data_IF_446843601064
#
_entry.id   IF_446843601064
#
_cell.length_a   1.000
_cell.length_b   1.000
_cell.length_c   1.000
_cell.angle_alpha   90.00
_cell.angle_beta   90.00
_cell.angle_gamma   90.00
#
_symmetry.space_group_name_H-M   'P 1'
#
loop_
_entity.id
_entity.type
_entity.pdbx_description
1 polymer ?
#
# COMPACT_ATOMS: atom_id res chain seq x y z
N UNK A 1 -52.30 -48.68 -34.74
CA UNK A 1 -51.64 -47.44 -35.06
C UNK A 1 -52.50 -46.51 -34.19
N UNK A 2 -52.09 -46.25 -33.11
CA UNK A 2 -51.73 -44.97 -32.09
C UNK A 2 -51.47 -43.77 -32.57
N UNK A 3 -52.42 -42.73 -32.83
CA UNK A 3 -52.29 -41.66 -33.50
C UNK A 3 -51.52 -40.80 -32.55
N UNK A 4 -50.83 -39.90 -31.62
CA UNK A 4 -50.63 -38.90 -30.58
C UNK A 4 -50.93 -37.33 -30.65
N UNK A 5 -51.46 -37.08 -29.84
CA UNK A 5 -52.21 -36.07 -29.64
C UNK A 5 -50.87 -34.86 -29.60
N UNK A 6 -51.28 -33.81 -30.35
CA UNK A 6 -50.78 -32.34 -30.44
C UNK A 6 -51.29 -32.20 -28.69
N UNK A 7 -50.02 -31.51 -28.20
CA UNK A 7 -50.55 -30.46 -27.00
C UNK A 7 -50.02 -29.10 -27.86
N UNK A 8 -51.13 -28.26 -27.36
CA UNK A 8 -51.08 -26.82 -27.83
C UNK A 8 -50.35 -26.12 -26.49
N UNK A 9 -49.38 -25.11 -27.55
CA UNK A 9 -48.59 -24.50 -27.00
C UNK A 9 -49.35 -23.41 -26.03
N UNK A 10 -48.87 -22.40 -25.09
CA UNK A 10 -48.98 -21.84 -24.06
C UNK A 10 -49.06 -20.26 -24.40
N UNK A 11 -49.57 -19.48 -25.09
CA UNK A 11 -49.77 -18.24 -25.66
C UNK A 11 -48.94 -17.49 -24.27
N UNK A 12 -47.74 -17.01 -24.67
CA UNK A 12 -46.82 -15.88 -23.51
C UNK A 12 -47.68 -14.60 -23.88
N UNK A 13 -48.73 -14.32 -22.72
CA UNK A 13 -48.83 -12.56 -23.30
C UNK A 13 -47.36 -11.76 -22.84
N UNK A 14 -47.64 -10.63 -23.84
CA UNK A 14 -46.87 -9.61 -23.49
C UNK A 14 -47.15 -8.39 -22.73
N UNK A 15 -46.79 -8.52 -21.19
CA UNK A 15 -47.42 -6.33 -20.86
C UNK A 15 -45.53 -6.12 -20.31
N UNK A 16 -45.80 -5.28 -21.42
CA UNK A 16 -44.68 -4.13 -20.45
C UNK A 16 -45.42 -3.39 -19.23
N UNK A 17 -44.08 -3.05 -18.45
CA UNK A 17 -44.79 -1.54 -17.91
C UNK A 17 -43.46 -0.73 -18.19
N UNK A 18 -43.77 0.14 -19.04
CA UNK A 18 -42.85 1.41 -19.12
C UNK A 18 -42.63 1.55 -17.00
N UNK A 19 -41.64 1.42 -16.85
CA UNK A 19 -41.65 2.97 -15.61
C UNK A 19 -39.49 3.60 -16.00
N UNK A 20 -40.14 4.69 -16.40
CA UNK A 20 -38.79 5.84 -16.00
C UNK A 20 -38.20 6.08 -14.81
N UNK A 21 -37.08 5.14 -14.57
CA UNK A 21 -36.39 5.70 -13.90
C UNK A 21 -35.46 6.78 -14.11
N UNK A 22 -35.32 7.82 -13.66
CA UNK A 22 -34.59 8.72 -14.35
C UNK A 22 -33.27 9.02 -12.78
N UNK A 23 -32.36 8.10 -12.89
CA UNK A 23 -31.62 7.97 -12.38
C UNK A 23 -30.85 9.16 -12.62
N UNK A 24 -30.67 10.05 -11.78
CA UNK A 24 -30.42 11.78 -11.56
C UNK A 24 -28.53 11.02 -11.06
N UNK A 25 -27.93 10.92 -11.72
CA UNK A 25 -26.18 11.00 -11.38
C UNK A 25 -26.20 11.93 -10.86
N UNK A 26 -26.45 12.46 -9.27
CA UNK A 26 -25.70 12.97 -8.55
C UNK A 26 -24.03 12.83 -7.75
N UNK A 27 -23.18 13.00 -8.85
CA UNK A 27 -21.57 13.02 -8.23
C UNK A 27 -21.87 13.91 -7.08
N UNK A 28 -21.47 13.75 -6.31
CA UNK A 28 -20.63 15.19 -5.54
C UNK A 28 -19.64 15.47 -6.01
N UNK A 29 -19.59 16.70 -6.56
CA UNK A 29 -18.68 17.95 -6.96
C UNK A 29 -16.85 17.38 -6.43
N UNK A 30 -15.96 16.89 -7.12
CA UNK A 30 -14.71 16.51 -6.64
C UNK A 30 -14.33 17.88 -6.37
N UNK A 31 -13.90 17.46 -4.90
CA UNK A 31 -13.44 18.61 -3.49
C UNK A 31 -12.95 19.40 -4.50
N UNK A 32 -12.89 20.96 -5.03
CA UNK A 32 -12.01 22.19 -4.64
C UNK A 32 -11.21 21.57 -3.68
N UNK A 33 -9.77 21.73 -4.12
CA UNK A 33 -8.91 21.62 -3.24
C UNK A 33 -8.72 23.53 -2.92
N UNK A 34 -8.84 24.14 -1.84
CA UNK A 34 -9.13 25.34 -1.51
C UNK A 34 -7.05 24.96 -1.05
N UNK A 35 -6.57 25.20 -1.60
CA UNK A 35 -5.40 25.61 -1.37
C UNK A 35 -5.34 26.93 -0.95
N UNK A 36 -5.89 27.48 0.02
CA UNK A 36 -6.16 28.81 0.83
C UNK A 36 -4.55 29.35 0.64
N UNK A 37 -4.07 29.57 -0.04
CA UNK A 37 -2.73 30.66 -0.66
C UNK A 37 -3.32 31.54 0.04
N UNK A 38 -3.41 31.87 1.32
CA UNK A 38 -3.21 33.42 1.87
C UNK A 38 -2.88 32.65 3.58
N UNK A 39 -2.01 32.85 3.99
CA UNK A 39 -1.36 33.38 5.62
C UNK A 39 -0.44 32.88 5.99
N UNK A 40 0.94 33.56 5.17
CA UNK A 40 2.60 33.62 5.45
C UNK A 40 2.78 34.81 4.71
N UNK A 41 2.04 35.87 4.80
CA UNK A 41 3.07 36.80 4.64
C UNK A 41 3.10 37.89 6.34
N UNK A 42 4.36 37.71 6.94
CA UNK A 42 5.18 38.30 7.87
C UNK A 42 5.02 39.62 7.36
N UNK A 43 3.88 39.99 8.35
CA UNK A 43 4.29 41.53 8.76
C UNK A 43 5.00 41.86 9.98
N UNK A 44 6.14 42.75 8.86
CA UNK A 44 6.79 43.56 9.96
C UNK A 44 6.41 44.34 11.20
N UNK A 45 6.94 44.00 12.72
CA UNK A 45 6.13 45.04 13.94
C UNK A 45 6.21 46.38 13.27
N UNK A 46 5.03 47.14 13.66
CA UNK A 46 5.37 48.48 13.23
C UNK A 46 4.34 48.81 14.67
N UNK A 47 5.50 49.43 15.25
CA UNK A 47 4.84 50.32 16.50
C UNK A 47 3.13 51.15 16.17
N UNK A 48 2.34 50.65 17.21
CA UNK A 48 1.49 51.62 17.66
C UNK A 48 1.92 52.30 18.81
N UNK A 49 2.27 53.72 18.53
CA UNK A 49 2.08 54.61 19.71
C UNK A 49 0.18 54.70 19.89
N UNK A 50 -0.02 53.87 21.43
CA UNK A 50 -1.20 53.66 22.07
C UNK A 50 -0.92 54.76 23.02
N UNK A 51 -1.72 55.84 23.35
CA UNK A 51 -1.70 56.75 24.65
C UNK A 51 -2.35 55.53 25.71
N UNK A 52 -2.20 56.05 27.15
CA UNK A 52 -3.14 55.23 27.90
C UNK A 52 -2.70 56.55 28.94
N UNK A 53 -4.19 56.89 28.45
CA UNK A 53 -4.51 58.06 29.50
C UNK A 53 -5.20 57.10 30.93
N UNK A 54 -4.54 56.51 31.91
CA UNK A 54 -4.98 56.32 32.97
C UNK A 54 -4.60 56.29 34.68
N UNK A 55 -4.83 57.41 35.08
CA UNK A 55 -4.43 57.89 36.69
C UNK A 55 -4.37 56.54 37.27
N UNK A 56 -3.23 56.66 37.98
CA UNK A 56 -2.66 55.33 39.48
C UNK A 56 -1.60 56.31 40.30
N UNK A 57 -1.53 56.72 41.05
CA UNK A 57 -1.05 57.58 41.81
C UNK A 57 -0.64 56.90 42.80
N UNK A 58 0.59 56.12 42.94
CA UNK A 58 1.53 55.82 43.62
C UNK A 58 2.87 55.84 43.90
N UNK A 59 2.54 57.25 45.04
CA UNK A 59 4.08 57.95 45.69
C UNK A 59 4.90 56.88 46.33
N UNK A 60 5.95 56.33 45.45
CA UNK A 60 6.84 55.60 46.13
C UNK A 60 8.65 55.80 45.96
N UNK A 61 8.81 56.98 46.53
CA UNK A 61 10.10 57.36 46.81
C UNK A 61 11.16 56.54 46.65
N UNK A 62 12.16 56.41 45.56
CA UNK A 62 13.60 55.75 46.07
C UNK A 62 14.22 56.86 45.48
N UNK A 63 14.74 57.86 45.48
CA UNK A 63 15.95 58.52 45.19
C UNK A 63 17.44 57.90 45.29
N UNK A 64 18.08 57.01 44.51
CA UNK A 64 18.98 56.64 44.78
C UNK A 64 19.98 57.37 43.38
N UNK A 65 20.01 58.42 43.45
CA UNK A 65 21.28 59.28 42.48
C UNK A 65 22.67 58.20 41.84
N UNK A 66 22.16 58.79 41.24
CA UNK A 66 23.62 59.24 39.92
C UNK A 66 24.80 58.32 39.66
N UNK A 67 25.24 58.32 38.61
CA UNK A 67 26.19 57.58 38.29
C UNK A 67 27.12 56.77 38.12
N UNK A 68 27.58 55.92 37.12
CA UNK A 68 28.13 55.32 36.65
C UNK A 68 27.79 55.23 34.86
N UNK A 69 28.48 56.12 34.21
CA UNK A 69 30.10 55.82 34.08
C UNK A 69 30.74 54.72 33.10
N UNK A 70 30.07 53.57 32.88
CA UNK A 70 30.32 52.92 32.37
C UNK A 70 30.99 53.15 30.80
N UNK A 71 32.33 52.94 30.32
CA UNK A 71 32.87 53.35 29.22
C UNK A 71 32.15 52.60 28.52
N UNK A 72 32.15 52.92 27.36
CA UNK A 72 31.96 52.52 25.70
C UNK A 72 32.59 51.50 25.40
N UNK A 73 33.36 50.67 25.81
CA UNK A 73 34.83 49.81 26.01
C UNK A 73 34.63 48.61 24.93
N UNK A 74 35.11 49.47 23.54
CA UNK A 74 34.71 49.10 22.16
C UNK A 74 35.30 47.24 22.41
N UNK A 75 34.56 46.91 21.00
CA UNK A 75 34.88 45.75 20.77
C UNK A 75 35.96 44.66 21.20
N UNK A 76 35.16 43.84 22.18
CA UNK A 76 35.58 42.41 22.19
C UNK A 76 34.30 41.68 21.18
N UNK A 77 34.53 42.20 19.75
CA UNK A 77 33.63 40.95 19.17
C UNK A 77 33.89 39.49 19.40
N UNK A 78 32.85 38.85 19.89
CA UNK A 78 32.89 37.38 20.61
C UNK A 78 33.09 36.85 18.78
N UNK A 79 34.64 36.01 18.51
CA UNK A 79 34.52 35.74 17.36
C UNK A 79 33.53 34.73 17.01
N UNK A 80 32.83 34.26 17.92
CA UNK A 80 31.68 33.40 17.41
C UNK A 80 30.33 33.63 16.75
N UNK A 81 30.26 35.37 16.98
CA UNK A 81 29.18 36.06 16.24
C UNK A 81 29.25 35.98 15.07
N UNK A 82 30.09 36.37 14.89
CA UNK A 82 30.97 36.70 13.35
C UNK A 82 30.42 35.30 12.68
N UNK A 83 31.47 34.13 12.99
CA UNK A 83 31.09 32.58 12.28
C UNK A 83 29.71 32.14 12.14
N UNK A 84 28.89 32.54 13.22
CA UNK A 84 27.49 32.12 12.94
C UNK A 84 26.58 33.44 11.96
N UNK A 85 27.02 34.08 12.28
CA UNK A 85 26.31 35.45 11.54
C UNK A 85 26.78 34.92 9.66
N UNK A 86 27.99 34.80 9.60
CA UNK A 86 28.27 34.05 8.46
C UNK A 86 27.61 32.89 7.88
N UNK A 87 27.41 31.90 8.66
CA UNK A 87 26.80 30.40 8.76
C UNK A 87 25.11 30.49 8.11
N UNK A 88 24.83 31.77 9.04
CA UNK A 88 23.42 32.15 8.76
C UNK A 88 23.66 32.81 7.02
N UNK A 89 24.22 33.41 6.97
CA UNK A 89 24.17 34.41 5.96
C UNK A 89 24.34 33.07 4.01
N UNK A 90 24.88 32.00 4.67
CA UNK A 90 25.28 30.84 3.49
C UNK A 90 23.75 30.50 3.65
N UNK A 91 23.38 29.58 4.78
CA UNK A 91 22.33 28.94 4.36
C UNK A 91 21.22 29.76 4.03
N UNK A 92 20.62 30.92 4.20
CA UNK A 92 20.04 32.19 3.17
C UNK A 92 20.11 31.88 1.57
N UNK A 93 21.57 31.53 1.31
CA UNK A 93 21.74 31.60 -0.19
C UNK A 93 21.48 30.83 -0.83
N UNK A 94 21.94 29.64 0.01
CA UNK A 94 21.45 28.26 -0.15
C UNK A 94 20.25 27.96 -0.38
N UNK A 95 19.15 28.42 0.79
CA UNK A 95 18.01 28.11 0.88
C UNK A 95 17.10 28.75 -0.40
N UNK A 96 17.59 30.26 -0.80
CA UNK A 96 17.32 30.75 -1.75
C UNK A 96 17.83 30.40 -3.24
N UNK A 97 18.38 29.76 -3.37
CA UNK A 97 19.07 28.96 -4.10
C UNK A 97 18.01 27.37 -4.54
N UNK A 98 17.58 27.07 -3.80
CA UNK A 98 16.90 25.67 -3.66
C UNK A 98 15.69 26.29 -3.60
N UNK A 99 15.27 27.03 -3.25
CA UNK A 99 13.73 28.12 -4.26
C UNK A 99 13.44 27.91 -4.90
N UNK A 100 14.72 28.50 -5.99
CA UNK A 100 14.34 28.91 -7.53
C UNK A 100 14.58 27.36 -7.76
N UNK A 101 15.60 26.76 -7.64
CA UNK A 101 15.42 25.03 -8.31
C UNK A 101 13.56 24.59 -8.14
N UNK A 102 13.58 24.17 -7.12
CA UNK A 102 12.05 24.23 -6.65
C UNK A 102 11.19 24.35 -7.85
N UNK A 103 11.38 26.48 -7.74
CA UNK A 103 10.31 26.86 -8.88
C UNK A 103 10.37 26.20 -10.55
N UNK A 104 12.24 26.40 -10.57
CA UNK A 104 12.06 26.05 -11.93
C UNK A 104 11.76 24.31 -12.63
N UNK A 105 12.05 23.45 -11.48
CA UNK A 105 10.94 22.32 -11.65
C UNK A 105 9.74 21.90 -11.99
N UNK A 106 9.24 22.71 -10.98
CA UNK A 106 7.51 23.02 -10.78
C UNK A 106 7.56 23.47 -12.21
N UNK A 107 8.06 24.56 -12.73
CA UNK A 107 7.59 25.33 -14.16
C UNK A 107 7.82 23.99 -15.14
N UNK A 108 9.24 23.40 -15.52
CA UNK A 108 9.08 22.04 -16.37
C UNK A 108 8.22 20.59 -16.10
N UNK A 109 7.80 20.61 -15.00
CA UNK A 109 7.16 19.69 -15.29
C UNK A 109 5.42 20.08 -15.35
N UNK A 110 5.35 21.33 -14.94
CA UNK A 110 4.05 21.58 -15.87
C UNK A 110 4.06 22.15 -17.34
N UNK A 111 4.96 22.49 -17.60
CA UNK A 111 5.52 22.45 -19.02
C UNK A 111 5.07 20.67 -19.82
N UNK A 112 5.84 19.59 -19.09
CA UNK A 112 5.80 18.99 -19.41
C UNK A 112 4.10 18.14 -19.08
N UNK A 113 3.72 18.50 -18.47
CA UNK A 113 2.33 18.18 -18.30
C UNK A 113 1.51 18.31 -19.49
N UNK A 114 1.58 19.57 -19.25
CA UNK A 114 0.34 20.30 -20.89
C UNK A 114 0.47 19.98 -22.16
N UNK A 115 2.03 19.36 -22.27
CA UNK A 115 2.46 18.57 -23.49
C UNK A 115 1.71 17.46 -23.85
N UNK A 116 2.08 16.22 -22.62
CA UNK A 116 1.27 15.37 -22.58
C UNK A 116 -0.06 15.43 -22.76
N UNK A 117 -1.03 16.53 -21.58
CA UNK A 117 -2.31 16.71 -22.18
C UNK A 117 -2.76 16.97 -23.46
N UNK A 118 -1.99 17.88 -24.26
CA UNK A 118 -2.04 17.91 -25.59
C UNK A 118 -1.77 16.84 -26.60
N UNK A 119 -1.14 15.69 -26.32
CA UNK A 119 -1.03 14.92 -26.83
C UNK A 119 -2.04 13.47 -27.03
N UNK A 120 -2.50 13.76 -25.79
CA UNK A 120 -3.63 12.78 -25.38
C UNK A 120 -5.17 13.43 -25.84
N UNK A 121 -5.38 14.63 -25.67
CA UNK A 121 -6.01 15.21 -27.21
C UNK A 121 -6.29 15.23 -28.46
N UNK A 122 -4.89 15.22 -29.13
CA UNK A 122 -5.05 14.80 -30.67
C UNK A 122 -4.63 13.51 -30.85
N UNK A 123 -4.65 12.40 -30.20
CA UNK A 123 -4.40 11.31 -29.93
C UNK A 123 -6.18 11.09 -30.34
N UNK A 124 -7.21 11.29 -29.08
CA UNK A 124 -8.59 11.55 -29.10
C UNK A 124 -9.39 11.72 -30.14
N UNK A 125 -9.03 12.62 -30.64
CA UNK A 125 -9.63 13.84 -31.90
C UNK A 125 -9.16 12.34 -32.75
N UNK A 126 -8.04 12.07 -32.96
CA UNK A 126 -7.57 11.35 -34.66
C UNK A 126 -8.06 9.98 -34.22
N UNK A 127 -8.61 9.20 -33.43
CA UNK A 127 -9.62 7.92 -33.01
C UNK A 127 -11.29 8.08 -33.25
N UNK A 128 -11.48 9.36 -32.77
CA UNK A 128 -12.74 9.93 -33.23
C UNK A 128 -13.25 10.03 -34.33
N UNK A 129 -12.21 10.92 -35.19
CA UNK A 129 -12.38 11.10 -35.98
C UNK A 129 -12.09 9.91 -37.61
N UNK A 130 -11.58 8.69 -37.06
CA UNK A 130 -11.21 7.38 -37.58
C UNK A 130 -12.39 6.58 -37.12
N UNK A 131 -13.34 6.68 -36.27
CA UNK A 131 -14.72 5.65 -35.85
C UNK A 131 -15.29 6.43 -36.79
N UNK A 132 -15.58 8.09 -37.02
CA UNK A 132 -16.64 8.39 -37.97
C UNK A 132 -16.34 7.88 -39.06
N UNK A 133 -15.32 8.25 -40.31
CA UNK A 133 -15.04 7.54 -41.20
C UNK A 133 -15.34 5.83 -41.72
N UNK A 134 -15.02 5.08 -40.39
CA UNK A 134 -15.61 3.81 -40.09
C UNK A 134 -17.10 3.65 -40.59
N UNK A 135 -17.43 4.33 -39.46
CA UNK A 135 -19.34 4.12 -39.55
C UNK A 135 -19.75 4.93 -41.09
N UNK A 136 -19.08 5.72 -41.17
CA UNK A 136 -19.92 6.51 -42.66
C UNK A 136 -19.64 5.08 -43.79
N UNK A 137 -18.32 4.25 -44.01
CA UNK A 137 -17.99 3.38 -44.91
C UNK A 137 -19.04 2.51 -44.46
N UNK A 138 -19.54 1.90 -43.38
CA UNK A 138 -19.89 0.36 -43.17
C UNK A 138 -21.20 0.44 -43.78
N UNK A 139 -21.74 1.05 -45.11
CA UNK A 139 -23.43 1.03 -45.16
C UNK A 139 -23.76 -0.67 -45.59
N UNK A 140 -25.09 -0.87 -45.04
CA UNK A 140 -25.70 -1.91 -45.66
C UNK A 140 -24.97 -3.47 -45.54
N UNK A 141 -24.46 -4.00 -44.07
CA UNK A 141 -24.21 -5.30 -44.01
C UNK A 141 -24.98 -5.30 -42.64
N UNK A 142 -26.65 -5.84 -42.12
CA UNK A 142 -27.23 -6.57 -41.54
C UNK A 142 -26.80 -6.90 -39.92
N UNK A 143 -27.80 -6.23 -39.03
CA UNK A 143 -27.31 -6.33 -37.86
C UNK A 143 -27.16 -7.45 -36.85
N UNK A 144 -26.14 -7.87 -36.56
CA UNK A 144 -25.62 -8.66 -34.96
C UNK A 144 -25.49 -7.65 -33.88
N UNK A 145 -25.82 -8.11 -32.96
CA UNK A 145 -25.85 -7.01 -31.66
C UNK A 145 -24.72 -7.61 -30.53
N UNK A 146 -23.86 -6.89 -31.07
CA UNK A 146 -22.73 -6.57 -30.20
C UNK A 146 -23.06 -6.85 -28.64
N UNK A 147 -23.18 -7.82 -28.06
CA UNK A 147 -22.91 -8.02 -26.77
C UNK A 147 -22.01 -7.49 -26.35
N UNK A 148 -22.13 -6.39 -25.25
CA UNK A 148 -20.96 -6.00 -24.30
C UNK A 148 -20.04 -6.94 -23.39
N UNK A 149 -19.26 -7.79 -24.46
CA UNK A 149 -18.26 -8.99 -23.67
C UNK A 149 -17.35 -8.10 -22.63
N UNK A 150 -18.04 -7.81 -21.31
CA UNK A 150 -17.06 -7.88 -20.00
C UNK A 150 -16.23 -8.97 -19.89
N UNK A 151 -15.40 -9.08 -20.74
CA UNK A 151 -14.07 -10.22 -21.13
C UNK A 151 -14.28 -11.02 -19.51
N UNK A 152 -15.26 -11.77 -19.35
CA UNK A 152 -14.94 -12.49 -18.34
C UNK A 152 -13.96 -13.69 -18.53
N UNK A 153 -12.29 -13.36 -18.40
CA UNK A 153 -11.21 -14.09 -18.81
C UNK A 153 -11.98 -15.55 -18.40
N UNK A 154 -11.54 -16.52 -19.43
CA UNK A 154 -12.78 -18.00 -19.18
C UNK A 154 -11.70 -18.26 -18.65
N UNK A 155 -11.80 -18.94 -17.21
CA UNK A 155 -11.24 -20.13 -16.56
C UNK A 155 -11.75 -20.94 -16.69
N UNK A 156 -10.56 -21.87 -17.00
CA UNK A 156 -10.88 -23.38 -17.60
C UNK A 156 -11.06 -24.36 -15.82
N UNK A 157 -12.42 -24.28 -15.70
CA UNK A 157 -12.55 -25.02 -14.61
C UNK A 157 -12.55 -26.82 -14.65
N UNK A 158 -11.81 -27.21 -14.35
CA UNK A 158 -11.25 -28.93 -14.43
C UNK A 158 -12.33 -29.83 -13.35
N UNK A 159 -12.76 -30.47 -13.99
CA UNK A 159 -13.78 -31.74 -13.51
C UNK A 159 -12.92 -32.48 -12.78
N UNK A 160 -13.85 -32.94 -11.34
CA UNK A 160 -13.03 -33.87 -10.57
C UNK A 160 -12.88 -35.07 -10.86
N UNK A 161 -13.28 -36.02 -12.29
CA UNK A 161 -13.64 -37.02 -12.88
C UNK A 161 -12.24 -37.15 -13.47
N UNK A 162 -11.57 -36.20 -13.63
CA UNK A 162 -10.40 -36.25 -14.90
C UNK A 162 -8.98 -36.15 -13.65
N UNK A 163 -9.42 -36.01 -12.22
CA UNK A 163 -8.28 -35.86 -11.72
C UNK A 163 -8.76 -36.63 -10.07
N UNK A 164 -8.74 -37.68 -10.19
CA UNK A 164 -9.30 -38.67 -9.32
C UNK A 164 -8.70 -38.92 -8.00
N UNK A 165 -6.95 -38.22 -8.11
CA UNK A 165 -6.04 -38.80 -7.26
C UNK A 165 -5.83 -37.37 -6.25
N UNK A 166 -6.12 -36.49 -6.49
CA UNK A 166 -6.23 -34.60 -6.13
C UNK A 166 -7.38 -35.33 -4.72
N UNK A 167 -6.73 -35.08 -3.62
CA UNK A 167 -7.88 -35.16 -2.09
C UNK A 167 -8.47 -33.70 -1.86
N UNK A 168 -7.84 -32.81 -2.42
CA UNK A 168 -8.33 -31.31 -1.46
C UNK A 168 -9.01 -30.72 -2.42
N UNK A 169 -10.07 -31.05 -2.85
CA UNK A 169 -11.17 -30.29 -4.31
C UNK A 169 -11.74 -29.71 -3.70
N UNK A 170 -12.47 -29.10 -2.76
CA UNK A 170 -13.01 -28.43 -1.65
C UNK A 170 -12.49 -27.44 -0.51
N UNK A 171 -12.40 -26.38 -0.21
CA UNK A 171 -12.21 -25.70 1.07
C UNK A 171 -12.29 -26.42 2.47
N UNK A 172 -13.28 -27.53 2.50
CA UNK A 172 -14.42 -27.95 3.01
C UNK A 172 -13.82 -29.62 3.71
N UNK A 173 -12.82 -30.04 2.70
CA UNK A 173 -12.17 -31.53 2.51
C UNK A 173 -10.97 -31.11 3.62
N UNK A 174 -10.47 -29.89 2.66
CA UNK A 174 -9.18 -29.71 3.26
C UNK A 174 -9.16 -29.19 4.88
N UNK A 175 -9.96 -28.40 5.02
CA UNK A 175 -10.10 -28.33 6.55
C UNK A 175 -10.40 -29.34 7.78
N UNK A 176 -10.95 -29.80 7.10
CA UNK A 176 -11.93 -31.43 7.37
C UNK A 176 -9.99 -32.04 7.37
N UNK A 177 -9.36 -32.26 6.88
CA UNK A 177 -8.08 -32.48 7.01
C UNK A 177 -7.17 -32.51 7.91
N UNK A 178 -7.04 -30.76 7.50
CA UNK A 178 -6.28 -30.22 8.70
C UNK A 178 -6.34 -30.57 10.14
N UNK A 179 -7.84 -30.74 10.46
CA UNK A 179 -8.17 -30.38 11.52
C UNK A 179 -7.60 -31.81 12.01
N UNK A 180 -8.03 -32.51 11.19
CA UNK A 180 -7.57 -34.51 11.55
C UNK A 180 -5.94 -34.31 11.93
N UNK A 181 -5.12 -33.83 10.67
CA UNK A 181 -3.79 -33.41 11.18
C UNK A 181 -3.36 -32.46 12.61
N UNK A 182 -3.78 -31.66 13.27
CA UNK A 182 -3.77 -31.27 14.23
C UNK A 182 -3.40 -32.15 15.66
N UNK A 183 -2.24 -32.73 15.61
CA UNK A 183 -2.43 -33.63 16.81
C UNK A 183 -2.77 -33.39 18.32
N UNK A 184 -3.03 -34.13 19.30
CA UNK A 184 -3.31 -33.70 20.62
C UNK A 184 -2.15 -32.59 21.58
N UNK A 185 -1.07 -32.82 21.01
CA UNK A 185 0.26 -31.76 21.08
C UNK A 185 -0.11 -30.22 20.39
N UNK A 186 -1.42 -30.33 19.59
CA UNK A 186 -1.39 -28.59 18.86
C UNK A 186 -0.15 -28.41 17.76
N UNK A 187 0.94 -29.64 17.86
CA UNK A 187 2.06 -29.18 16.70
C UNK A 187 1.47 -29.75 15.33
N UNK A 188 1.27 -29.20 14.29
CA UNK A 188 1.28 -29.55 13.11
C UNK A 188 2.75 -30.48 13.00
N UNK A 189 2.70 -31.65 12.15
CA UNK A 189 3.64 -32.15 12.25
C UNK A 189 4.42 -31.44 11.09
N UNK A 190 5.91 -30.40 11.02
CA UNK A 190 6.47 -30.27 9.40
C UNK A 190 7.05 -31.60 9.04
N UNK A 191 5.85 -31.54 7.63
CA UNK A 191 6.10 -32.48 6.78
C UNK A 191 7.97 -31.89 6.93
N UNK A 192 9.02 -32.96 6.19
CA UNK A 192 10.46 -32.57 6.38
C UNK A 192 10.86 -31.75 5.39
N UNK A 193 10.20 -31.58 4.47
CA UNK A 193 10.17 -30.73 3.56
C UNK A 193 10.00 -28.90 4.19
N UNK A 194 9.35 -28.77 4.68
CA UNK A 194 9.15 -26.91 5.27
C UNK A 194 8.24 -26.70 4.34
N UNK A 195 7.39 -27.23 4.00
CA UNK A 195 6.19 -26.80 2.83
C UNK A 195 4.99 -26.68 4.14
N UNK A 196 5.34 -25.81 5.47
CA UNK A 196 4.31 -26.09 6.56
C UNK A 196 2.75 -25.55 5.94
N UNK A 197 3.03 -24.44 4.72
CA UNK A 197 1.85 -23.69 4.71
C UNK A 197 0.87 -24.12 3.01
N UNK A 198 1.43 -25.22 2.23
CA UNK A 198 0.93 -24.90 0.93
C UNK A 198 0.93 -26.71 0.51
N UNK A 199 0.40 -27.55 0.96
CA UNK A 199 0.05 -29.38 1.66
C UNK A 199 -0.81 -29.06 1.09
N UNK A 200 -2.12 -27.82 0.59
CA UNK A 200 -3.05 -28.35 -0.16
C UNK A 200 -3.31 -28.07 -1.97
N UNK A 201 -1.61 -27.70 -1.98
CA UNK A 201 -1.42 -27.73 -3.40
C UNK A 201 -0.47 -29.02 -3.49
N UNK A 202 -1.79 -29.66 -4.43
CA UNK A 202 -1.04 -31.35 -4.93
C UNK A 202 -1.20 -31.04 -6.53
N UNK A 203 -0.16 -32.12 -6.79
CA UNK A 203 0.03 -32.07 -8.42
C UNK A 203 -1.25 -33.43 -8.77
N UNK A 204 -1.43 -33.58 -10.14
CA UNK A 204 -2.44 -34.31 -11.00
C UNK A 204 -2.21 -36.04 -10.28
N UNK A 205 -0.76 -36.19 -9.24
CA UNK A 205 -0.99 -37.77 -8.71
C UNK A 205 -1.23 -37.61 -7.22
N UNK A 206 -2.06 -36.34 -6.94
CA UNK A 206 -2.67 -36.39 -5.46
C UNK A 206 -1.30 -35.95 -4.46
N UNK A 207 0.27 -35.83 -5.15
CA UNK A 207 1.46 -35.62 -4.03
C UNK A 207 1.34 -34.36 -3.80
N UNK A 208 1.65 -33.59 -2.66
CA UNK A 208 1.90 -32.30 -2.18
C UNK A 208 3.12 -31.56 -3.34
N UNK A 209 3.21 -30.26 -3.76
CA UNK A 209 3.91 -29.52 -4.34
C UNK A 209 4.99 -29.52 -3.70
N UNK A 210 6.59 -29.46 -5.03
CA UNK A 210 8.01 -29.41 -4.27
C UNK A 210 8.35 -27.67 -3.55
N UNK A 211 8.84 -27.28 -2.63
CA UNK A 211 9.44 -26.38 -2.19
C UNK A 211 9.65 -25.66 -3.29
N UNK A 212 10.22 -25.74 -4.37
CA UNK A 212 10.73 -24.78 -5.35
C UNK A 212 9.80 -24.11 -6.16
N UNK A 213 8.46 -25.51 -6.40
CA UNK A 213 7.28 -24.98 -7.41
C UNK A 213 6.36 -23.56 -6.45
N UNK A 214 6.51 -24.00 -4.79
CA UNK A 214 6.14 -23.32 -4.20
C UNK A 214 6.62 -22.19 -4.17
N UNK A 215 8.28 -21.76 -3.96
CA UNK A 215 8.63 -20.75 -4.34
C UNK A 215 7.74 -19.70 -5.57
N UNK A 216 7.83 -20.38 -6.53
CA UNK A 216 7.78 -20.27 -8.20
C UNK A 216 5.95 -19.41 -7.76
N UNK A 217 5.61 -20.32 -6.73
CA UNK A 217 3.68 -19.52 -6.99
C UNK A 217 3.73 -18.39 -6.49
N UNK A 218 4.42 -18.08 -5.23
CA UNK A 218 4.77 -16.82 -4.54
C UNK A 218 5.24 -15.97 -4.48
N UNK A 219 6.19 -16.30 -5.57
CA UNK A 219 6.94 -15.08 -7.18
C UNK A 219 6.35 -14.29 -7.75
N UNK A 220 5.21 -15.86 -8.13
CA UNK A 220 4.31 -15.11 -9.50
C UNK A 220 3.02 -14.00 -8.70
N UNK A 221 2.71 -14.59 -7.66
CA UNK A 221 1.74 -13.85 -6.65
C UNK A 221 2.19 -12.88 -6.36
N UNK A 222 2.86 -12.36 -5.82
CA UNK A 222 3.70 -10.58 -5.55
C UNK A 222 3.81 -10.35 -6.72
N UNK A 223 4.12 -10.49 -8.01
CA UNK A 223 4.38 -10.06 -9.58
C UNK A 223 2.79 -9.36 -9.74
N UNK A 224 1.83 -10.26 -9.35
CA UNK A 224 0.66 -9.82 -9.74
C UNK A 224 0.02 -9.07 -8.81
N UNK A 225 0.19 -8.64 -7.44
CA UNK A 225 0.11 -7.34 -6.61
C UNK A 225 0.52 -6.86 -6.80
N UNK A 226 2.14 -6.37 -7.42
CA UNK A 226 2.69 -5.17 -7.87
C UNK A 226 1.84 -4.46 -8.87
N UNK A 227 1.17 -5.77 -10.06
CA UNK A 227 0.28 -4.76 -11.09
C UNK A 227 -0.94 -4.41 -10.68
N UNK A 228 -1.90 -4.92 -9.37
CA UNK A 228 -3.31 -4.12 -8.76
C UNK A 228 -2.02 -3.22 -8.12
N UNK A 229 -1.02 -3.11 -8.02
CA UNK A 229 -0.58 -1.68 -6.94
C UNK A 229 -0.59 -0.79 -7.59
N UNK A 230 -0.17 -1.10 -8.61
CA UNK A 230 0.58 0.20 -10.48
C UNK A 230 -0.87 0.49 -10.45
N UNK A 231 -2.11 -0.03 -10.89
CA UNK A 231 -2.84 0.17 -11.35
C UNK A 231 -4.08 0.87 -10.39
N UNK A 232 -3.51 1.25 -9.03
CA UNK A 232 -4.24 1.22 -7.79
C UNK A 232 -5.89 0.78 -7.53
N UNK A 233 -5.41 -0.88 -7.73
CA UNK A 233 -6.70 -1.81 -7.32
C UNK A 233 -6.25 -2.22 -6.54
N UNK A 234 -4.90 -2.45 -6.04
CA UNK A 234 -4.38 -3.37 -4.74
C UNK A 234 -5.27 -3.01 -3.52
N UNK A 235 -6.39 -4.33 -3.05
CA UNK A 235 -7.33 -4.04 -1.95
C UNK A 235 -6.42 -3.74 -0.41
N UNK A 236 -7.19 -2.86 0.61
CA UNK A 236 -6.10 -2.75 1.72
C UNK A 236 -6.08 -4.43 2.37
N UNK A 237 -7.24 -5.03 2.35
CA UNK A 237 -7.17 -6.61 2.93
C UNK A 237 -7.68 -7.29 1.80
N UNK A 238 -7.04 -8.70 1.79
CA UNK A 238 -7.57 -9.50 0.93
C UNK A 238 -8.64 -9.45 0.72
N UNK A 239 -9.35 -9.78 1.96
CA UNK A 239 -11.35 -9.97 2.15
C UNK A 239 -11.98 -8.71 1.28
N UNK A 240 -11.49 -7.78 1.72
CA UNK A 240 -11.99 -6.61 0.22
C UNK A 240 -11.89 -6.17 -1.21
N UNK A 241 -10.98 -7.06 -1.61
CA UNK A 241 -10.57 -7.35 -3.21
C UNK A 241 -11.91 -6.83 -3.67
N UNK A 242 -11.56 -6.23 -4.87
CA UNK A 242 -12.52 -6.15 -5.35
C UNK A 242 -12.83 -7.03 -6.94
N UNK A 243 -13.98 -7.23 -7.06
CA UNK A 243 -14.01 -8.16 -8.10
C UNK A 243 -12.81 -8.20 -8.97
N UNK A 244 -13.25 -7.08 -9.52
CA UNK A 244 -11.90 -7.11 -11.08
C UNK A 244 -10.40 -7.78 -9.91
N UNK A 245 -10.06 -7.56 -9.16
CA UNK A 245 -8.88 -7.54 -8.50
C UNK A 245 -8.68 -9.30 -8.17
N UNK A 246 -9.97 -10.02 -7.88
CA UNK A 246 -10.31 -11.04 -7.35
C UNK A 246 -9.74 -11.90 -8.82
N UNK A 247 -10.70 -11.93 -9.82
CA UNK A 247 -10.67 -12.18 -10.99
C UNK A 247 -9.18 -12.20 -12.10
N UNK A 248 -8.86 -11.23 -11.58
CA UNK A 248 -7.32 -10.86 -12.29
C UNK A 248 -6.40 -11.60 -11.57
N UNK A 249 -6.40 -11.25 -10.45
CA UNK A 249 -5.90 -12.83 -9.84
C UNK A 249 -5.83 -14.37 -10.15
N UNK A 250 -6.95 -14.88 -9.76
CA UNK A 250 -7.37 -16.28 -10.18
C UNK A 250 -7.00 -16.76 -11.47
N UNK A 251 -7.61 -15.51 -12.48
CA UNK A 251 -6.87 -15.62 -13.87
C UNK A 251 -5.73 -16.11 -13.71
N UNK A 252 -4.54 -15.25 -13.99
CA UNK A 252 -3.46 -15.11 -13.34
C UNK A 252 -2.99 -16.26 -13.52
N UNK A 253 -2.95 -16.42 -12.09
CA UNK A 253 -2.47 -17.92 -11.21
C UNK A 253 -2.74 -19.09 -11.83
N UNK A 254 -3.84 -19.21 -11.82
CA UNK A 254 -4.42 -20.39 -13.36
C UNK A 254 -3.82 -20.85 -13.90
N UNK A 255 -3.55 -19.80 -14.72
CA UNK A 255 -2.83 -19.89 -16.15
C UNK A 255 -1.49 -19.92 -15.97
N UNK A 256 -0.89 -19.92 -15.32
CA UNK A 256 0.53 -20.03 -15.05
C UNK A 256 0.75 -21.41 -14.38
N UNK A 257 -0.19 -21.47 -13.23
CA UNK A 257 -0.13 -22.92 -12.44
C UNK A 257 -1.14 -23.94 -12.55
N UNK A 258 -1.64 -24.45 -13.98
CA UNK A 258 -2.86 -25.11 -13.91
C UNK A 258 -3.12 -25.98 -12.77
N UNK A 259 -2.32 -26.13 -11.86
CA UNK A 259 -2.55 -27.45 -10.52
C UNK A 259 -3.52 -26.25 -9.46
N UNK A 260 -3.38 -24.86 -9.44
CA UNK A 260 -4.38 -24.26 -8.88
C UNK A 260 -5.83 -24.55 -9.40
N UNK A 261 -5.96 -24.41 -10.24
CA UNK A 261 -7.31 -24.76 -10.96
C UNK A 261 -8.00 -26.48 -10.61
N UNK A 262 -7.00 -26.95 -9.77
CA UNK A 262 -7.64 -28.45 -9.02
C UNK A 262 -8.46 -27.87 -8.00
N UNK A 263 -9.40 -27.77 -8.11
CA UNK A 263 -10.33 -27.23 -7.37
C UNK A 263 -11.92 -26.41 -7.44
N UNK A 264 -12.95 -26.76 -7.00
CA UNK A 264 -13.37 -25.81 -7.03
C UNK A 264 -13.65 -24.86 -6.78
N UNK A 265 -14.46 -23.47 -7.58
CA UNK A 265 -14.10 -22.26 -7.70
C UNK A 265 -12.72 -21.76 -7.40
N UNK A 266 -11.85 -22.51 -7.91
CA UNK A 266 -10.31 -21.32 -7.76
C UNK A 266 -9.87 -21.59 -6.34
N UNK A 267 -10.47 -22.24 -5.38
CA UNK A 267 -10.52 -21.80 -4.07
C UNK A 267 -8.71 -22.25 -3.81
N UNK A 268 -7.81 -22.92 -4.34
CA UNK A 268 -6.57 -22.96 -3.58
C UNK A 268 -5.93 -21.71 -4.30
N UNK A 269 -6.17 -21.00 -5.36
CA UNK A 269 -5.61 -19.59 -5.39
C UNK A 269 -6.13 -18.48 -4.34
N UNK A 270 -7.63 -18.71 -4.05
CA UNK A 270 -7.76 -17.83 -3.08
C UNK A 270 -7.43 -17.78 -1.96
N UNK A 271 -6.78 -19.15 -1.29
CA UNK A 271 -6.48 -19.75 -0.05
C UNK A 271 -4.29 -19.21 -0.33
N UNK A 272 -4.09 -19.04 -1.30
CA UNK A 272 -2.89 -18.37 -1.29
C UNK A 272 -2.96 -17.08 -1.26
N UNK A 273 -3.65 -16.19 -2.04
CA UNK A 273 -4.07 -15.09 -1.68
C UNK A 273 -4.04 -14.26 -0.41
N UNK A 274 -5.27 -15.26 0.34
CA UNK A 274 -5.36 -14.96 1.57
C UNK A 274 -4.25 -15.17 2.52
N UNK A 275 -3.45 -15.74 2.50
CA UNK A 275 -2.52 -16.49 3.28
C UNK A 275 -1.27 -15.69 3.45
N UNK A 276 -0.82 -15.43 2.22
CA UNK A 276 0.13 -14.54 1.66
C UNK A 276 0.27 -13.18 1.52
N UNK A 277 -0.65 -12.24 1.16
CA UNK A 277 -1.21 -10.99 0.75
C UNK A 277 -0.84 -10.22 1.92
N UNK A 278 -1.47 -10.80 2.68
CA UNK A 278 -0.68 -9.29 4.46
C UNK A 278 0.43 -9.12 4.53
N UNK A 279 1.61 -10.37 4.22
CA UNK A 279 3.07 -10.14 4.24
C UNK A 279 3.06 -9.37 3.43
N UNK A 280 3.30 -9.79 2.56
CA UNK A 280 3.30 -8.51 1.44
C UNK A 280 2.97 -7.37 1.14
N UNK A 281 1.68 -7.11 1.79
CA UNK A 281 0.84 -6.04 1.50
C UNK A 281 2.14 -4.95 3.01
N UNK A 282 1.82 -5.47 4.10
CA UNK A 282 2.70 -4.50 5.22
C UNK A 282 4.23 -4.23 4.66
N UNK A 283 4.65 -5.40 3.80
CA UNK A 283 6.14 -4.57 3.51
C UNK A 283 6.13 -3.88 2.44
N UNK A 284 4.94 -3.22 1.04
CA UNK A 284 5.28 -3.08 0.15
C UNK A 284 4.21 -1.66 -0.22
N UNK A 285 2.92 -1.52 0.70
CA UNK A 285 1.95 -0.39 0.76
C UNK A 285 2.32 0.00 2.15
N UNK A 286 2.68 -0.48 2.87
CA UNK A 286 2.96 0.12 4.81
C UNK A 286 1.91 0.08 5.02
N UNK A 287 2.09 -0.33 6.57
CA UNK A 287 0.58 0.30 7.11
C UNK A 287 1.23 1.75 7.04
N UNK A 288 0.57 2.74 6.70
CA UNK A 288 0.44 4.25 6.59
C UNK A 288 0.70 4.48 7.72
N UNK A 289 1.98 5.16 8.44
CA UNK A 289 2.53 4.63 9.55
C UNK A 289 1.68 5.89 10.41
N UNK A 290 0.89 5.25 10.64
CA UNK A 290 -0.28 5.55 11.82
C UNK A 290 0.10 7.12 12.42
N UNK A 291 -0.58 7.79 11.36
CA UNK A 291 -0.19 9.88 11.65
C UNK A 291 -0.67 9.99 12.91
N UNK A 292 -1.69 9.46 13.28
CA UNK A 292 -2.60 9.55 14.40
C UNK A 292 -1.60 8.75 15.83
N UNK A 293 -0.72 8.34 15.59
CA UNK A 293 0.57 7.97 16.46
C UNK A 293 1.62 8.82 17.05
N UNK A 294 1.66 9.61 16.00
CA UNK A 294 2.90 10.49 15.82
C UNK A 294 2.70 11.91 16.49
N UNK A 295 1.00 12.17 16.04
CA UNK A 295 0.43 13.27 16.21
C UNK A 295 0.24 13.53 17.86
N UNK A 296 -0.40 12.08 18.53
CA UNK A 296 -0.37 12.69 19.93
C UNK A 296 0.97 11.89 20.43
N UNK A 297 1.87 11.23 20.39
CA UNK A 297 3.01 11.49 21.25
C UNK A 297 3.79 12.62 20.76
N UNK A 298 3.45 13.15 19.54
CA UNK A 298 4.35 14.73 19.42
C UNK A 298 3.32 15.92 20.18
N UNK A 299 2.03 15.59 20.55
CA UNK A 299 1.42 16.71 21.24
C UNK A 299 1.81 16.38 22.62
N UNK A 300 1.71 15.03 23.10
CA UNK A 300 2.22 15.11 24.57
C UNK A 300 3.42 15.38 25.02
N UNK A 301 4.44 15.44 23.81
CA UNK A 301 5.74 15.97 24.26
C UNK A 301 5.42 17.55 24.67
N UNK A 302 4.61 18.13 23.85
CA UNK A 302 4.78 19.30 24.08
C UNK A 302 3.82 20.26 25.31
N UNK A 303 3.51 19.28 25.91
CA UNK A 303 2.67 19.64 27.12
C UNK A 303 3.99 19.04 27.86
N UNK A 304 4.73 19.88 28.26
CA UNK A 304 5.64 20.19 29.01
C UNK A 304 4.48 20.55 30.52
N UNK A 305 4.12 19.71 31.25
CA UNK A 305 3.37 20.51 32.49
C UNK A 305 4.53 20.05 33.45
N UNK A 306 5.27 21.30 34.34
CA UNK A 306 5.85 21.02 35.45
C UNK A 306 5.17 19.60 36.27
N UNK A 307 5.86 18.62 36.59
CA UNK A 307 5.48 17.27 37.26
C UNK A 307 5.57 18.04 38.28
N UNK A 308 4.46 18.45 38.89
CA UNK A 308 4.42 18.54 40.64
C UNK A 308 4.85 17.37 41.38
N UNK A 309 5.74 17.38 42.24
CA UNK A 309 6.52 16.51 43.32
C UNK A 309 5.68 15.38 43.54
N UNK A 310 6.19 14.25 43.21
CA UNK A 310 5.94 13.19 43.66
C UNK A 310 6.39 12.88 45.09
N UNK A 311 5.54 12.58 45.65
CA UNK A 311 5.58 12.39 47.15
C UNK A 311 7.12 11.43 47.56
N UNK A 312 7.29 10.55 48.91
CA UNK A 312 8.30 10.04 48.79
C UNK A 312 8.15 8.66 48.66
N UNK A 313 8.96 7.35 48.04
CA UNK A 313 8.33 6.18 48.06
C UNK A 313 8.11 5.46 49.53
N UNK A 314 6.86 4.96 50.03
CA UNK A 314 6.83 4.07 51.32
C UNK A 314 7.94 3.28 50.63
N UNK A 315 8.84 2.46 51.21
CA UNK A 315 9.68 1.42 51.61
C UNK A 315 8.22 0.07 51.98
N UNK A 316 8.45 -0.56 50.99
CA UNK A 316 7.85 -1.82 51.18
C UNK A 316 8.95 -3.01 50.89
N UNK A 317 10.19 -3.52 51.49
CA UNK A 317 10.39 -4.67 51.70
C UNK A 317 9.39 -5.61 51.52
N UNK A 318 9.87 -6.76 50.55
CA UNK A 318 9.53 -7.48 50.44
C UNK A 318 10.86 -8.36 50.10
N UNK A 319 11.63 -9.12 51.41
CA UNK A 319 12.28 -10.19 50.77
C UNK A 319 12.02 -11.30 49.83
N UNK A 320 13.03 -11.54 48.87
CA UNK A 320 12.75 -12.43 47.79
C UNK A 320 14.26 -13.19 48.19
N UNK A 321 14.19 -14.63 48.22
CA UNK A 321 15.13 -15.71 48.65
C UNK A 321 16.33 -15.58 47.10
N UNK A 322 17.66 -15.62 47.25
CA UNK A 322 18.56 -15.91 46.02
C UNK A 322 17.85 -17.28 45.71
N UNK A 323 18.18 -17.05 44.24
CA UNK A 323 18.50 -18.68 43.48
C UNK A 323 19.63 -18.29 42.82
N UNK A 324 20.94 -19.34 42.74
CA UNK A 324 22.01 -18.97 42.14
C UNK A 324 22.47 -18.54 40.99
N UNK A 325 23.02 -18.04 40.42
CA UNK A 325 23.40 -17.28 39.12
C UNK A 325 24.31 -18.39 38.63
N UNK A 326 24.19 -18.91 37.80
CA UNK A 326 25.32 -20.19 36.80
C UNK A 326 25.73 -19.04 35.73
N UNK A 327 26.93 -18.90 35.65
CA UNK A 327 27.36 -18.19 34.46
C UNK A 327 27.77 -19.62 33.28
N UNK A 328 27.15 -18.68 32.18
CA UNK A 328 28.09 -19.56 30.93
C UNK A 328 28.25 -17.93 29.84
N UNK A 329 29.31 -18.00 30.25
CA UNK A 329 30.02 -17.28 28.93
C UNK A 329 30.39 -18.00 27.77
N UNK A 330 30.80 -16.98 26.82
CA UNK A 330 31.25 -17.64 25.29
C UNK A 330 30.46 -17.67 24.43
N UNK A 331 29.96 -17.24 23.53
CA UNK A 331 30.18 -17.29 21.51
C UNK A 331 30.50 -15.90 21.23
N UNK A 332 31.90 -15.74 20.69
CA UNK A 332 32.27 -14.79 19.82
C UNK A 332 33.24 -15.23 18.98
N UNK A 333 33.27 -15.03 17.88
CA UNK A 333 33.88 -15.38 16.95
C UNK A 333 34.11 -16.57 16.59
N UNK A 334 33.70 -16.83 14.94
CA UNK A 334 33.77 -17.25 13.89
C UNK A 334 33.36 -17.00 12.75
N UNK A 335 33.31 -15.73 12.40
CA UNK A 335 33.01 -15.49 10.52
C UNK A 335 34.47 -15.41 9.59
N UNK A 336 33.89 -15.87 8.51
CA UNK A 336 35.18 -15.92 7.36
C UNK A 336 35.59 -17.95 6.86
N UNK A 337 35.17 -17.89 5.81
CA UNK A 337 35.79 -18.42 4.62
C UNK A 337 34.50 -19.20 3.79
N UNK A 338 34.10 -19.07 2.61
CA UNK A 338 33.40 -19.17 1.57
C UNK A 338 34.48 -19.04 0.40
N UNK A 339 34.92 -20.13 -0.22
CA UNK A 339 35.79 -20.28 -1.57
C UNK A 339 35.53 -20.02 -2.55
N UNK A 340 35.48 -18.65 -3.15
CA UNK A 340 35.40 -18.18 -4.77
C UNK A 340 35.32 -19.80 -5.72
N UNK A 341 34.26 -20.51 -6.10
CA UNK A 341 34.85 -21.42 -6.70
C UNK A 341 34.27 -20.47 -8.47
N UNK A 342 35.60 -20.43 -9.13
CA UNK A 342 35.19 -19.99 -10.55
C UNK A 342 34.71 -20.64 -11.51
N UNK A 343 33.85 -20.11 -12.55
CA UNK A 343 33.12 -20.14 -13.17
C UNK A 343 33.81 -20.84 -14.62
N UNK A 344 34.02 -21.79 -14.83
CA UNK A 344 34.44 -22.01 -16.37
C UNK A 344 33.76 -23.48 -17.26
N UNK A 345 32.89 -23.09 -18.03
CA UNK A 345 32.41 -24.08 -19.23
C UNK A 345 32.70 -23.78 -20.23
N UNK A 346 33.43 -24.33 -21.25
CA UNK A 346 33.33 -24.10 -22.43
C UNK A 346 32.49 -25.13 -23.17
N UNK A 347 31.60 -24.85 -24.03
CA UNK A 347 30.91 -25.17 -24.82
C UNK A 347 31.83 -25.78 -26.11
N UNK A 348 31.50 -26.96 -26.68
CA UNK A 348 31.93 -27.90 -27.72
C UNK A 348 30.89 -27.95 -28.53
N UNK A 349 30.76 -27.09 -29.53
CA UNK A 349 30.41 -27.08 -30.70
C UNK A 349 30.25 -28.55 -31.81
N UNK A 350 29.28 -29.45 -31.99
CA UNK A 350 29.59 -30.22 -32.93
C UNK A 350 28.96 -29.84 -34.40
N UNK A 351 29.93 -29.74 -35.22
CA UNK A 351 29.89 -29.76 -36.42
C UNK A 351 29.48 -31.13 -37.08
N UNK A 352 28.52 -31.21 -37.86
CA UNK A 352 28.25 -31.74 -38.94
C UNK A 352 27.10 -31.24 -39.93
#
# INVERSE_FOLDING_TARGET
>A
MSSPAFMSSPSFMSDSPETSSSYSHNYPPLGRTLYSADLWTGRPDQRTEGSTSGSGRFEGSNQIAKQNFFPANRSNTDPWAAIVTSRIEILTKENHQLQKDVQFLHRMLSESHQELIGLIRTSSSTVAAAIERLSLSSGTSSLAPLTDHSVALPLPVLDKEDYPDVKYWTKKEYTAAKKRRKSSTGLIPSDGNGNVMTWYVEMEEGEPVDTATVEAIRAHARSIWQSLRTWNIAPATWADASLEAHNYFEHHMCRQFPLLSYGANNWKAHMIATENYPSWYSKHVGRSANVRGTLVHALQRSQIVPRLTRSPPTDRSRSRPDAPTQASVYILTHFLSLPLTPCARPMLIPTT
#
